data_IF_489293373625
#
_entry.id   IF_489293373625
#
_cell.length_a   1.000
_cell.length_b   1.000
_cell.length_c   1.000
_cell.angle_alpha   90.00
_cell.angle_beta   90.00
_cell.angle_gamma   90.00
#
_symmetry.space_group_name_H-M   'P 1'
#
loop_
_entity.id
_entity.type
_entity.pdbx_description
1 polymer ?
#
# COMPACT_ATOMS: atom_id res chain seq x y z
N UNK A 1 9.59 5.68 -8.71
CA UNK A 1 8.29 4.84 -7.94
C UNK A 1 9.46 3.95 -7.46
N UNK A 2 8.84 3.36 -6.64
CA UNK A 2 9.48 1.92 -5.80
C UNK A 2 7.96 1.08 -5.45
N UNK A 3 8.06 -0.14 -6.06
CA UNK A 3 7.14 -1.43 -5.86
C UNK A 3 7.76 -2.21 -5.14
N UNK A 4 7.57 -2.81 -4.27
CA UNK A 4 7.60 -3.91 -2.96
C UNK A 4 6.49 -5.04 -3.12
N UNK A 5 7.16 -5.78 -3.87
CA UNK A 5 6.15 -7.40 -4.04
C UNK A 5 6.78 -7.95 -3.22
N UNK A 6 6.41 -8.72 -1.72
CA UNK A 6 6.89 -9.50 -1.02
C UNK A 6 6.26 -11.01 -1.27
N UNK A 7 7.07 -12.03 -0.95
CA UNK A 7 7.49 -13.62 -0.71
C UNK A 7 7.38 -14.52 -1.97
N UNK A 8 8.42 -15.36 -1.61
CA UNK A 8 8.95 -16.23 -2.74
C UNK A 8 10.16 -16.27 -3.92
N UNK A 9 10.81 -17.01 -3.68
CA UNK A 9 12.45 -16.73 -3.13
C UNK A 9 13.11 -16.15 -4.24
N UNK A 10 13.38 -14.74 -3.65
CA UNK A 10 13.34 -13.60 -3.81
C UNK A 10 14.01 -13.26 -4.91
N UNK A 11 15.23 -14.37 -5.52
CA UNK A 11 15.99 -14.38 -6.45
C UNK A 11 14.65 -14.40 -7.87
N UNK A 12 14.01 -15.47 -8.35
CA UNK A 12 13.54 -15.20 -9.31
C UNK A 12 12.39 -14.32 -9.98
N UNK A 13 11.44 -13.63 -8.36
CA UNK A 13 10.75 -12.50 -9.21
C UNK A 13 11.12 -11.51 -9.81
N UNK A 14 12.27 -11.00 -8.92
CA UNK A 14 13.21 -10.07 -9.69
C UNK A 14 13.72 -9.86 -10.42
N UNK A 15 14.53 -11.26 -11.24
CA UNK A 15 14.84 -11.73 -12.56
C UNK A 15 13.42 -11.15 -13.28
N UNK A 16 12.21 -12.08 -13.50
CA UNK A 16 11.14 -11.69 -14.01
C UNK A 16 10.95 -10.19 -14.09
N UNK A 17 11.07 -9.44 -12.61
CA UNK A 17 10.68 -7.98 -12.68
C UNK A 17 12.03 -7.65 -13.93
N UNK A 18 12.64 -7.60 -13.44
CA UNK A 18 14.03 -7.04 -14.33
C UNK A 18 13.94 -7.52 -16.03
N UNK A 19 13.38 -8.58 -16.50
CA UNK A 19 12.79 -8.77 -18.00
C UNK A 19 11.88 -8.10 -18.57
N UNK A 20 10.62 -7.75 -17.68
CA UNK A 20 10.02 -7.19 -18.28
C UNK A 20 10.18 -5.67 -18.09
N UNK A 21 10.89 -5.08 -17.31
CA UNK A 21 11.26 -4.04 -17.40
C UNK A 21 12.35 -3.22 -18.65
N UNK A 22 13.01 -4.20 -18.72
CA UNK A 22 14.04 -4.60 -19.79
C UNK A 22 13.15 -4.37 -21.21
N UNK A 23 12.34 -5.50 -21.34
CA UNK A 23 11.01 -5.57 -22.50
C UNK A 23 10.48 -4.11 -22.55
N UNK A 24 10.36 -3.63 -21.54
CA UNK A 24 9.12 -2.39 -21.64
C UNK A 24 10.48 -1.18 -21.97
N UNK A 25 11.98 -1.46 -22.05
CA UNK A 25 12.48 -0.14 -22.75
C UNK A 25 12.88 1.24 -21.99
N UNK A 26 12.23 1.38 -21.06
CA UNK A 26 12.43 2.42 -20.15
C UNK A 26 13.91 2.66 -19.49
N UNK A 27 14.75 4.11 -19.82
CA UNK A 27 16.27 3.96 -19.20
C UNK A 27 16.03 4.03 -17.94
N UNK A 28 15.14 4.81 -17.08
CA UNK A 28 15.61 5.51 -16.35
C UNK A 28 15.00 4.74 -15.00
N UNK A 29 14.87 3.10 -15.11
CA UNK A 29 14.41 2.31 -14.20
C UNK A 29 15.34 1.38 -13.63
N UNK A 30 15.49 1.39 -12.06
CA UNK A 30 16.42 0.40 -11.67
C UNK A 30 15.37 -0.53 -10.75
N UNK A 31 15.79 -1.58 -10.86
CA UNK A 31 15.26 -2.86 -10.15
C UNK A 31 16.46 -3.68 -8.99
N UNK A 32 15.74 -3.37 -7.63
CA UNK A 32 16.31 -3.98 -6.65
C UNK A 32 15.66 -5.34 -6.28
N UNK A 33 16.32 -5.85 -5.40
CA UNK A 33 16.07 -6.97 -4.26
C UNK A 33 16.44 -6.86 -3.28
N UNK A 34 16.35 -5.99 -2.47
CA UNK A 34 16.18 -5.31 -0.79
C UNK A 34 14.83 -5.35 0.04
N UNK A 35 15.12 -5.32 1.06
CA UNK A 35 14.50 -5.05 2.52
C UNK A 35 13.65 -3.76 2.33
N UNK A 36 12.87 -3.51 2.78
CA UNK A 36 12.45 -2.24 2.76
C UNK A 36 13.12 -1.27 3.55
N UNK A 37 14.08 -1.66 4.77
CA UNK A 37 14.67 -1.03 5.63
C UNK A 37 15.88 -0.86 5.19
N UNK A 38 16.38 -1.24 3.70
CA UNK A 38 17.47 -1.05 3.04
C UNK A 38 17.31 0.15 2.41
N UNK A 39 16.34 0.91 2.12
CA UNK A 39 15.78 2.01 1.83
C UNK A 39 15.53 3.60 2.83
N UNK A 40 15.74 3.10 4.20
CA UNK A 40 15.97 4.19 5.12
C UNK A 40 17.19 5.13 5.08
N UNK A 41 18.29 5.00 4.81
CA UNK A 41 19.12 6.06 4.17
C UNK A 41 18.60 7.10 3.43
N UNK A 42 17.63 6.13 2.39
CA UNK A 42 17.70 7.79 1.46
C UNK A 42 16.16 8.81 2.32
N UNK A 43 16.69 9.40 2.73
CA UNK A 43 15.60 10.41 3.62
C UNK A 43 15.21 11.53 2.65
N UNK A 44 13.66 11.51 2.23
CA UNK A 44 12.62 12.73 1.58
C UNK A 44 13.49 12.57 -0.01
N UNK A 45 13.69 11.40 -0.19
CA UNK A 45 14.36 11.24 -1.62
C UNK A 45 13.06 11.23 -2.49
N UNK A 46 12.32 10.25 -2.22
CA UNK A 46 11.06 9.77 -3.18
C UNK A 46 9.70 11.21 -3.40
N UNK A 47 9.31 11.00 -4.54
CA UNK A 47 8.20 11.91 -4.48
C UNK A 47 6.91 11.32 -4.59
N UNK A 48 6.79 10.25 -5.02
CA UNK A 48 6.06 9.05 -4.86
C UNK A 48 6.46 7.68 -4.67
N UNK A 49 5.68 7.14 -3.69
CA UNK A 49 5.83 5.45 -3.22
C UNK A 49 4.68 4.90 -3.53
N UNK A 50 4.87 3.99 -4.34
CA UNK A 50 3.76 2.72 -4.43
C UNK A 50 3.64 1.88 -3.77
N UNK A 51 3.11 1.04 -2.83
CA UNK A 51 3.12 -0.32 -2.21
C UNK A 51 2.33 -1.12 -2.73
N UNK A 52 2.67 -2.07 -3.29
CA UNK A 52 1.33 -3.39 -3.01
C UNK A 52 1.99 -4.01 -1.75
N UNK A 53 1.36 -3.89 -0.44
CA UNK A 53 1.97 -4.67 0.52
C UNK A 53 1.60 -6.55 0.51
N UNK A 54 1.98 -7.16 1.40
CA UNK A 54 1.82 -8.12 1.52
C UNK A 54 0.71 -8.52 2.28
N UNK A 55 -0.47 -9.02 2.01
CA UNK A 55 -1.64 -9.44 2.14
C UNK A 55 -1.83 -10.51 2.89
N UNK A 56 -3.20 -11.07 3.67
CA UNK A 56 -3.86 -12.22 3.47
C UNK A 56 -4.55 -13.09 2.28
N UNK A 57 -4.74 -12.51 1.37
CA UNK A 57 -5.00 -12.82 0.00
C UNK A 57 -6.13 -13.15 -0.21
N UNK A 58 -7.13 -12.24 0.45
CA UNK A 58 -8.84 -12.79 0.11
C UNK A 58 -9.12 -12.30 -1.35
N UNK A 59 -8.89 -11.83 -2.20
CA UNK A 59 -8.57 -11.39 -3.46
C UNK A 59 -8.66 -12.25 -4.19
N UNK A 60 -7.69 -13.60 -4.00
CA UNK A 60 -7.40 -14.49 -4.52
C UNK A 60 -7.85 -15.56 -4.39
N UNK A 61 -8.50 -15.93 -3.68
CA UNK A 61 -9.47 -16.77 -3.08
C UNK A 61 -10.33 -17.75 -4.58
N UNK A 62 -10.91 -16.72 -5.61
CA UNK A 62 -11.66 -17.64 -6.51
C UNK A 62 -10.63 -18.26 -7.69
N UNK A 63 -8.68 -18.04 -7.69
CA UNK A 63 -8.06 -18.01 -8.17
C UNK A 63 -7.53 -19.54 -7.81
N UNK A 64 -7.28 -19.60 -6.58
CA UNK A 64 -6.44 -20.36 -5.90
C UNK A 64 -6.83 -20.94 -4.80
N UNK A 65 -7.30 -22.43 -4.66
CA UNK A 65 -8.01 -22.58 -3.37
C UNK A 65 -6.79 -22.78 -2.19
N UNK A 66 -5.84 -22.75 -2.46
CA UNK A 66 -4.48 -22.95 -1.26
C UNK A 66 -4.76 -21.27 -0.49
N UNK A 67 -5.39 -20.50 -1.38
CA UNK A 67 -5.11 -19.25 -0.82
C UNK A 67 -6.77 -19.13 0.40
N UNK A 68 -7.69 -19.99 0.12
CA UNK A 68 -8.57 -20.35 0.91
C UNK A 68 -8.05 -21.32 2.51
N UNK A 69 -7.00 -22.35 1.99
CA UNK A 69 -6.97 -22.66 3.56
C UNK A 69 -5.70 -22.23 4.14
N UNK A 70 -5.05 -21.71 3.52
CA UNK A 70 -3.64 -19.96 4.06
C UNK A 70 -4.43 -19.17 4.65
N UNK A 71 -5.48 -19.66 5.01
CA UNK A 71 -6.23 -17.80 5.53
C UNK A 71 -6.86 -18.17 6.56
N UNK A 72 -6.31 -17.44 7.73
CA UNK A 72 -7.05 -17.40 9.26
C UNK A 72 -7.02 -16.23 9.76
N UNK A 73 -7.27 -15.92 10.30
CA UNK A 73 -7.92 -14.56 11.87
C UNK A 73 -6.13 -14.11 12.22
N UNK A 74 -5.54 -15.28 12.29
CA UNK A 74 -4.03 -15.13 13.15
C UNK A 74 -3.42 -14.63 12.13
N UNK A 75 -3.33 -15.49 10.64
CA UNK A 75 -2.60 -14.82 9.21
C UNK A 75 -2.90 -13.24 8.55
N UNK A 76 -3.84 -12.48 8.94
CA UNK A 76 -4.57 -11.02 9.18
C UNK A 76 -3.95 -10.11 9.90
N UNK A 77 -3.68 -10.71 10.96
CA UNK A 77 -3.23 -9.96 12.06
C UNK A 77 -1.28 -10.28 11.68
N UNK A 78 -0.59 -10.79 11.15
CA UNK A 78 0.71 -10.99 11.20
C UNK A 78 0.63 -10.43 9.92
N UNK A 79 -0.05 -10.03 8.71
CA UNK A 79 0.64 -9.33 7.26
C UNK A 79 -0.18 -7.92 7.95
N UNK A 80 -1.37 -7.37 8.79
CA UNK A 80 -1.16 -6.77 9.21
C UNK A 80 0.19 -5.58 9.57
N UNK A 81 1.05 -6.44 10.76
CA UNK A 81 2.32 -6.30 11.59
C UNK A 81 3.44 -5.99 10.57
N UNK A 82 3.29 -6.97 9.27
CA UNK A 82 4.44 -6.73 8.41
C UNK A 82 4.11 -5.41 7.38
N UNK A 83 2.66 -5.42 7.12
CA UNK A 83 2.27 -3.49 6.66
C UNK A 83 2.78 -2.65 7.41
N UNK A 84 2.22 -2.58 8.68
CA UNK A 84 2.94 -1.76 9.19
C UNK A 84 4.40 -1.22 9.43
N UNK A 85 5.54 -2.29 9.64
CA UNK A 85 6.76 -2.43 9.18
C UNK A 85 6.95 -1.79 8.07
N UNK A 86 6.63 -2.32 6.58
CA UNK A 86 7.05 -1.79 5.62
C UNK A 86 6.52 -0.49 5.64
N UNK A 87 5.79 0.15 5.93
CA UNK A 87 5.38 1.47 5.89
C UNK A 87 6.05 2.51 7.07
N UNK A 88 6.65 2.04 7.80
CA UNK A 88 7.24 2.22 8.91
C UNK A 88 8.83 2.93 8.27
N UNK A 89 9.29 1.32 7.64
CA UNK A 89 10.74 1.45 7.46
C UNK A 89 11.03 2.36 5.97
N UNK A 90 9.67 2.69 5.15
CA UNK A 90 9.51 3.29 3.77
C UNK A 90 8.95 4.78 4.28
N UNK A 91 8.14 5.26 5.15
CA UNK A 91 7.99 5.96 5.73
C UNK A 91 9.13 7.48 5.54
N UNK A 92 9.87 7.46 6.07
CA UNK A 92 11.25 8.35 6.03
C UNK A 92 11.79 9.03 4.75
N UNK A 93 11.75 7.92 4.21
CA UNK A 93 12.28 8.20 2.05
C UNK A 93 11.38 9.27 1.31
N UNK A 94 10.24 9.18 2.05
CA UNK A 94 8.86 10.20 1.14
C UNK A 94 9.52 11.84 2.09
N UNK A 95 9.15 12.48 0.76
CA UNK A 95 9.49 13.87 1.07
C UNK A 95 8.27 14.50 1.54
N UNK A 96 8.53 15.24 2.30
CA UNK A 96 7.20 16.20 2.31
C UNK A 96 6.79 16.77 1.50
N UNK A 97 5.19 16.27 1.62
CA UNK A 97 4.31 16.62 0.33
C UNK A 97 4.34 15.51 -0.91
N UNK A 98 4.65 14.52 -0.46
CA UNK A 98 5.22 13.15 -1.12
C UNK A 98 3.75 12.91 -0.90
N UNK A 99 3.79 11.19 -2.04
CA UNK A 99 2.26 10.62 -1.88
C UNK A 99 2.44 9.43 -1.85
N UNK A 100 2.26 8.92 -0.98
CA UNK A 100 2.19 7.28 -0.44
C UNK A 100 0.82 6.76 -1.22
N UNK A 101 0.92 5.75 -2.26
CA UNK A 101 -0.19 5.18 -2.42
C UNK A 101 0.43 3.69 -2.00
N UNK A 102 -0.67 3.20 -1.12
CA UNK A 102 -0.79 1.97 0.10
C UNK A 102 -2.35 1.01 -0.84
N UNK A 103 -1.75 -0.41 -1.53
CA UNK A 103 -2.65 -1.12 -1.86
C UNK A 103 -2.53 -2.56 -1.47
N UNK A 104 -3.49 -2.99 -1.61
CA UNK A 104 -3.58 -4.82 -1.04
C UNK A 104 -4.57 -5.57 -2.20
N UNK A 105 -4.41 -6.88 -2.16
CA UNK A 105 -5.67 -7.74 -2.97
C UNK A 105 -6.73 -8.14 -1.67
N UNK A 106 -6.71 -7.55 -0.58
CA UNK A 106 -7.56 -8.50 0.62
C UNK A 106 -8.73 -7.46 0.65
N UNK A 107 -10.05 -7.58 1.32
CA UNK A 107 -10.91 -7.07 1.50
C UNK A 107 -11.38 -6.45 2.93
N UNK A 108 -10.71 -7.26 3.92
CA UNK A 108 -10.58 -6.94 5.44
C UNK A 108 -10.18 -5.54 5.73
N UNK A 109 -11.60 -5.00 6.82
CA UNK A 109 -10.51 -3.57 7.15
C UNK A 109 -9.34 -3.84 8.66
N UNK A 110 -8.84 -4.40 9.13
CA UNK A 110 -7.73 -4.50 9.91
C UNK A 110 -6.38 -5.00 9.22
N UNK A 111 -6.63 -5.16 7.76
CA UNK A 111 -5.45 -4.81 6.77
C UNK A 111 -5.53 -3.63 5.89
N UNK A 112 -7.09 -2.99 5.71
CA UNK A 112 -6.94 -2.10 4.97
C UNK A 112 -7.24 -0.47 5.84
N UNK A 113 -8.64 -0.18 5.88
CA UNK A 113 -8.94 0.82 6.78
C UNK A 113 -8.26 0.88 8.13
N UNK A 114 -7.56 -0.10 8.98
CA UNK A 114 -6.92 0.06 10.05
C UNK A 114 -5.55 0.46 9.95
N UNK A 115 -5.15 0.32 9.17
CA UNK A 115 -3.75 0.56 8.47
C UNK A 115 -3.21 1.56 8.06
N UNK A 116 -4.58 2.26 7.17
CA UNK A 116 -4.40 3.65 6.50
C UNK A 116 -5.00 4.76 7.65
N UNK A 117 -6.00 4.28 9.02
CA UNK A 117 -5.80 5.02 10.33
C UNK A 117 -4.65 4.99 10.71
N UNK A 118 -3.83 4.36 10.98
CA UNK A 118 -3.06 3.84 11.79
C UNK A 118 -1.43 5.22 10.68
N UNK A 119 -1.84 4.97 9.71
CA UNK A 119 -0.71 5.65 8.71
C UNK A 119 -1.33 7.24 9.17
N UNK A 120 -2.05 7.64 9.10
CA UNK A 120 -2.70 9.27 9.35
C UNK A 120 -2.28 9.10 10.65
N UNK A 121 -2.74 8.44 11.65
CA UNK A 121 -2.50 8.68 13.33
C UNK A 121 -0.77 8.94 13.36
N UNK A 122 -0.49 8.06 13.33
CA UNK A 122 1.33 8.09 13.51
C UNK A 122 2.08 8.85 12.64
N UNK A 123 1.40 9.10 11.61
CA UNK A 123 2.73 10.01 10.68
C UNK A 123 1.85 11.44 10.68
N UNK A 124 1.24 11.63 10.74
CA UNK A 124 0.00 13.15 10.71
C UNK A 124 -0.54 13.21 9.27
N UNK A 125 -0.54 12.04 8.23
CA UNK A 125 -1.07 12.10 7.16
C UNK A 125 -2.21 12.23 6.61
N UNK A 126 -2.22 13.09 5.48
CA UNK A 126 -3.18 13.58 4.85
C UNK A 126 -3.91 12.37 3.87
N UNK A 127 -5.19 11.83 4.16
CA UNK A 127 -5.78 11.24 3.09
C UNK A 127 -6.93 11.89 2.16
N UNK A 128 -5.68 11.51 0.79
CA UNK A 128 -6.79 12.08 -0.22
C UNK A 128 -7.51 11.23 -1.37
N UNK A 129 -9.00 12.13 -1.00
CA UNK A 129 -9.87 11.78 -2.55
C UNK A 129 -9.47 11.93 -4.25
N UNK A 130 -9.75 10.96 -4.43
CA UNK A 130 -9.41 10.57 -5.87
C UNK A 130 -11.43 10.58 -6.54
N UNK A 131 -11.00 11.18 -7.75
CA UNK A 131 -12.16 11.94 -8.57
C UNK A 131 -12.07 10.49 -9.28
N UNK A 132 -13.44 9.61 -8.77
CA UNK A 132 -13.73 8.21 -9.47
C UNK A 132 -15.34 8.15 -10.09
N UNK A 133 -15.25 7.64 -10.95
CA UNK A 133 -16.94 8.00 -11.77
C UNK A 133 -17.47 6.78 -11.06
N UNK A 134 -18.68 7.22 -10.97
CA UNK A 134 -20.22 6.49 -10.21
C UNK A 134 -20.07 4.99 -10.70
N UNK A 135 -20.20 4.89 -12.33
CA UNK A 135 -20.18 3.68 -12.64
C UNK A 135 -19.39 3.30 -12.46
N UNK A 136 -18.56 2.98 -11.87
CA UNK A 136 -17.33 2.18 -11.83
C UNK A 136 -17.58 1.49 -10.46
N UNK A 137 -18.74 1.65 -9.43
CA UNK A 137 -18.95 0.97 -8.58
C UNK A 137 -17.70 0.71 -7.65
N UNK A 138 -17.18 1.55 -7.29
CA UNK A 138 -16.26 1.47 -6.25
C UNK A 138 -16.88 1.39 -4.99
N UNK A 139 -16.66 0.92 -4.36
CA UNK A 139 -16.87 0.57 -2.96
C UNK A 139 -15.73 1.50 -2.14
N UNK A 140 -16.45 2.42 -0.81
CA UNK A 140 -15.35 3.12 -0.17
C UNK A 140 -15.57 2.84 0.96
N UNK A 141 -15.11 3.46 2.64
CA UNK A 141 -14.80 3.01 3.56
C UNK A 141 -15.57 2.25 4.33
N UNK A 142 -15.10 0.94 4.61
CA UNK A 142 -15.66 -0.03 5.36
C UNK A 142 -15.64 0.11 7.10
N UNK A 143 -15.33 0.61 7.97
CA UNK A 143 -14.71 0.87 9.02
C UNK A 143 -15.60 1.77 9.70
N UNK A 144 -16.64 1.55 10.60
CA UNK A 144 -17.57 2.08 11.34
C UNK A 144 -16.79 3.53 12.09
N UNK A 145 -17.36 4.09 12.01
CA UNK A 145 -16.68 5.68 12.71
C UNK A 145 -15.60 6.02 11.83
N UNK A 146 -15.18 5.85 10.34
CA UNK A 146 -14.52 6.60 9.63
C UNK A 146 -14.77 6.83 8.17
N UNK A 147 -14.72 8.28 8.23
CA UNK A 147 -15.44 8.69 6.63
C UNK A 147 -14.35 9.38 5.78
N UNK A 148 -12.32 8.89 5.84
CA UNK A 148 -11.72 8.68 4.97
C UNK A 148 -12.00 8.38 3.56
N UNK A 149 -11.33 8.69 2.68
CA UNK A 149 -11.51 8.48 1.63
C UNK A 149 -10.53 6.92 1.07
N UNK A 150 -11.35 6.30 0.64
CA UNK A 150 -10.45 4.42 0.39
C UNK A 150 -11.46 4.18 -0.91
N UNK A 151 -10.45 3.13 -1.24
CA UNK A 151 -11.43 2.81 -3.09
C UNK A 151 -11.32 1.44 -2.78
N UNK A 152 -12.57 0.32 -2.90
CA UNK A 152 -12.32 -1.47 -2.58
C UNK A 152 -13.22 -1.36 -4.30
N UNK A 153 -12.18 -2.42 -4.59
CA UNK A 153 -13.11 -3.10 -5.57
C UNK A 153 -13.29 -4.43 -5.46
N UNK A 154 -14.27 -4.76 -5.65
CA UNK A 154 -15.08 -5.95 -5.07
C UNK A 154 -15.74 -6.54 -6.12
N UNK A 155 -15.42 -7.69 -6.60
CA UNK A 155 -15.29 -9.01 -7.68
C UNK A 155 -16.59 -8.86 -7.90
N UNK A 156 -17.61 -8.86 -7.52
CA UNK A 156 -19.48 -8.85 -7.42
C UNK A 156 -19.97 -7.52 -8.13
N UNK A 157 -19.28 -6.63 -7.84
CA UNK A 157 -19.56 -5.45 -8.61
C UNK A 157 -18.42 -4.64 -9.60
N UNK A 158 -16.95 -4.62 -9.34
CA UNK A 158 -16.40 -4.93 -10.30
C UNK A 158 -15.53 -5.66 -11.24
N UNK A 159 -15.23 -4.87 -12.51
CA UNK A 159 -14.45 -6.45 -13.06
C UNK A 159 -12.55 -6.66 -12.19
N UNK A 160 -12.57 -7.50 -12.41
CA UNK A 160 -11.18 -8.40 -11.71
C UNK A 160 -11.48 -8.93 -10.33
N UNK A 161 -10.39 -9.07 -9.52
CA UNK A 161 -10.02 -10.58 -8.80
C UNK A 161 -10.28 -9.48 -6.93
N UNK A 162 -10.29 -8.55 -6.97
CA UNK A 162 -10.35 -7.55 -5.97
C UNK A 162 -8.98 -7.18 -5.61
N UNK A 163 -8.90 -5.72 -5.16
CA UNK A 163 -8.30 -4.40 -4.74
C UNK A 163 -8.66 -3.81 -3.88
N UNK A 164 -7.99 -3.01 -3.04
CA UNK A 164 -7.77 -1.67 -2.09
C UNK A 164 -6.87 -0.85 -2.45
N UNK A 165 -7.21 0.43 -2.56
CA UNK A 165 -6.32 1.14 -2.68
C UNK A 165 -7.01 2.65 -2.17
N UNK A 166 -5.49 3.50 -1.33
CA UNK A 166 -5.55 4.29 -0.75
C UNK A 166 -4.65 5.45 -0.95
N UNK A 167 -4.79 6.89 -1.46
CA UNK A 167 -4.02 7.71 -1.32
C UNK A 167 -3.76 9.01 0.19
N UNK A 168 -2.21 8.73 0.23
CA UNK A 168 -1.97 9.31 1.57
C UNK A 168 -0.69 10.69 0.92
N UNK A 169 -1.13 12.00 1.68
CA UNK A 169 0.05 12.69 1.21
C UNK A 169 1.29 13.01 2.93
N UNK A 170 2.31 13.06 2.79
CA UNK A 170 2.71 13.49 4.01
C UNK A 170 3.25 15.27 4.17
N UNK A 171 3.07 15.02 5.11
CA UNK A 171 2.68 16.26 5.79
C UNK A 171 3.93 17.59 5.71
N UNK A 172 4.00 18.67 5.06
CA UNK A 172 5.17 19.76 4.74
C UNK A 172 5.37 19.74 6.23
N UNK A 173 6.82 19.82 6.99
CA UNK A 173 7.69 19.98 8.08
C UNK A 173 6.94 21.44 8.87
N UNK A 174 6.51 22.23 7.72
CA UNK A 174 5.76 23.91 7.95
C UNK A 174 5.01 23.72 8.63
N UNK A 175 3.89 22.59 8.93
CA UNK A 175 3.11 22.68 9.70
C UNK A 175 3.38 22.17 11.16
N UNK A 176 3.73 21.13 11.58
CA UNK A 176 4.52 20.53 12.61
C UNK A 176 4.93 21.80 13.70
N UNK A 177 5.45 22.89 12.79
CA UNK A 177 6.18 23.86 14.16
C UNK A 177 4.61 24.63 14.49
N UNK A 178 3.41 24.62 14.11
CA UNK A 178 2.13 25.91 14.75
C UNK A 178 1.28 24.81 15.51
N UNK A 179 1.43 23.61 15.96
CA UNK A 179 0.80 23.33 16.72
C UNK A 179 1.55 22.83 17.85
N UNK A 180 2.48 23.02 18.60
CA UNK A 180 3.66 23.20 19.54
C UNK A 180 3.64 24.99 20.27
N UNK A 181 2.89 25.77 19.48
CA UNK A 181 2.66 27.02 20.39
C UNK A 181 1.25 27.66 20.29
N UNK A 182 -0.03 26.67 20.75
CA UNK A 182 -1.12 26.70 21.01
C UNK A 182 -1.48 25.78 22.41
#
# INVERSE_FOLDING_TARGET
TLSLHDALPICNRSQILAENLTKWGHPDVVVTNSDPSDFTPLEDFFDVILTDVPCSGEGMFRKDPVAISEWSPENVEICRQRQRRIIADIWPCLKPGGILIYSTCTYNTKENEENIRWIRDEFGAEVLPLDVAEEWNITGNLLQGESFPVYRFLPHKTQGEGFFLAVLRKSDRSEEHTSELQ
#
